data_IF_964118835993
#
_entry.id   IF_964118835993
#
_cell.length_a   1.000
_cell.length_b   1.000
_cell.length_c   1.000
_cell.angle_alpha   90.00
_cell.angle_beta   90.00
_cell.angle_gamma   90.00
#
_symmetry.space_group_name_H-M   'P 1'
#
loop_
_entity.id
_entity.type
_entity.pdbx_description
1 polymer ?
#
# COMPACT_ATOMS: atom_id res chain seq x y z
N UNK A 1 4.59 -19.81 -9.27
CA UNK A 1 4.22 -20.98 -9.16
C UNK A 1 2.91 -20.07 -8.62
N UNK A 2 1.70 -20.35 -9.61
CA UNK A 2 0.22 -19.72 -8.87
C UNK A 2 -0.24 -21.01 -7.90
N UNK A 3 -0.76 -20.00 -6.66
CA UNK A 3 -1.36 -20.95 -5.58
C UNK A 3 -2.83 -21.09 -6.04
N UNK A 4 -3.92 -22.06 -5.14
CA UNK A 4 -5.17 -22.71 -5.57
C UNK A 4 -6.15 -20.78 -5.78
N UNK A 5 -7.17 -20.92 -6.39
CA UNK A 5 -7.23 -19.38 -6.61
C UNK A 5 -6.75 -18.26 -7.09
N UNK A 6 -5.82 -18.12 -7.72
CA UNK A 6 -4.99 -17.40 -7.97
C UNK A 6 -4.46 -17.29 -9.28
N UNK A 7 -4.78 -15.81 -10.05
CA UNK A 7 -4.86 -15.63 -11.36
C UNK A 7 -3.41 -14.62 -11.75
N UNK A 8 -3.00 -14.29 -12.43
CA UNK A 8 -2.21 -13.47 -13.58
C UNK A 8 -3.26 -12.68 -14.02
N UNK A 9 -3.07 -11.36 -13.73
CA UNK A 9 -3.91 -10.31 -14.61
C UNK A 9 -2.60 -9.34 -14.94
N UNK A 10 -2.62 -8.67 -16.04
CA UNK A 10 -2.00 -7.43 -16.96
C UNK A 10 -1.86 -6.50 -16.76
N UNK A 11 -0.81 -5.47 -16.39
CA UNK A 11 -0.95 -4.13 -16.02
C UNK A 11 -1.02 -3.92 -17.70
N UNK A 12 -1.45 -3.56 -18.60
CA UNK A 12 -1.63 -3.22 -20.20
C UNK A 12 -0.79 -2.54 -20.17
N UNK A 13 -1.14 -1.29 -19.80
CA UNK A 13 0.16 0.55 -20.05
C UNK A 13 1.72 0.02 -19.81
N UNK A 14 2.08 -0.30 -18.68
CA UNK A 14 3.42 -0.75 -18.24
C UNK A 14 3.66 -2.33 -18.75
N UNK A 15 3.48 -3.11 -19.14
CA UNK A 15 3.79 -4.77 -19.54
C UNK A 15 3.71 -5.37 -18.37
N UNK A 16 3.56 -5.01 -17.41
CA UNK A 16 3.67 -6.08 -15.89
C UNK A 16 2.51 -7.08 -15.79
N UNK A 17 2.72 -8.32 -15.30
CA UNK A 17 2.12 -9.08 -14.55
C UNK A 17 1.77 -9.02 -13.46
N UNK A 18 0.33 -9.57 -12.86
CA UNK A 18 0.31 -8.95 -11.17
C UNK A 18 -0.69 -10.32 -10.78
N UNK A 19 -0.32 -10.59 -9.57
CA UNK A 19 -0.56 -12.03 -9.12
C UNK A 19 -2.60 -11.61 -8.23
N UNK A 20 -3.06 -11.98 -8.73
CA UNK A 20 -4.54 -11.75 -8.32
C UNK A 20 -5.21 -12.76 -7.23
N UNK A 21 -6.15 -12.94 -6.70
CA UNK A 21 -6.84 -13.81 -5.73
C UNK A 21 -8.52 -12.95 -5.16
N UNK A 22 -8.91 -13.48 -6.20
CA UNK A 22 -10.88 -13.08 -5.50
C UNK A 22 -10.93 -13.30 -4.51
N UNK A 23 -10.71 -13.90 -3.80
CA UNK A 23 -11.35 -14.37 -2.71
C UNK A 23 -10.71 -13.84 -0.96
N UNK A 24 -9.64 -13.18 -1.55
CA UNK A 24 -8.51 -12.67 -0.83
C UNK A 24 -8.70 -11.29 -0.79
N UNK A 25 -7.51 -10.72 -2.23
CA UNK A 25 -7.78 -9.44 -2.20
C UNK A 25 -7.74 -9.18 -3.66
N UNK A 26 -8.57 -8.32 -4.63
CA UNK A 26 -7.72 -7.72 -6.17
C UNK A 26 -8.04 -6.15 -5.48
N UNK A 27 -6.88 -5.92 -6.57
CA UNK A 27 -6.58 -4.21 -6.14
C UNK A 27 -7.63 -3.29 -6.83
N UNK A 28 -8.08 -2.15 -6.32
CA UNK A 28 -9.19 -1.50 -6.54
C UNK A 28 -8.72 -0.80 -7.95
N UNK A 29 -9.96 0.25 -8.17
CA UNK A 29 -9.00 1.66 -9.35
C UNK A 29 -8.78 2.47 -8.73
N UNK A 30 -8.78 2.43 -7.32
CA UNK A 30 -8.58 3.81 -6.57
C UNK A 30 -6.74 3.52 -6.23
N UNK A 31 -6.04 2.34 -6.53
CA UNK A 31 -4.79 1.70 -6.09
C UNK A 31 -3.92 2.09 -7.58
N UNK A 32 -4.84 2.14 -8.66
CA UNK A 32 -4.60 2.23 -9.93
C UNK A 32 -4.36 3.57 -10.06
N UNK A 33 -5.08 4.78 -9.72
CA UNK A 33 -5.23 6.21 -9.86
C UNK A 33 -4.27 6.37 -9.42
N UNK A 34 -3.59 5.79 -7.82
CA UNK A 34 -2.94 6.53 -6.28
C UNK A 34 -1.74 6.40 -7.83
N UNK A 35 -1.22 5.11 -7.59
CA UNK A 35 0.14 4.76 -8.88
C UNK A 35 0.32 5.63 -10.33
N UNK A 36 -0.87 5.56 -10.56
CA UNK A 36 -0.63 6.76 -11.65
C UNK A 36 -0.41 7.90 -11.63
N UNK A 37 -1.31 8.62 -11.03
CA UNK A 37 -1.30 10.05 -10.57
C UNK A 37 -0.06 9.82 -9.62
N UNK A 38 0.97 9.36 -9.32
CA UNK A 38 2.24 9.62 -8.08
C UNK A 38 3.14 10.02 -9.26
N UNK A 39 3.62 11.35 -9.07
CA UNK A 39 4.76 11.98 -9.50
C UNK A 39 6.07 11.37 -8.81
N UNK A 40 6.95 10.47 -9.45
CA UNK A 40 8.12 9.74 -8.99
C UNK A 40 9.21 10.48 -9.48
N UNK A 41 9.91 11.51 -8.73
CA UNK A 41 11.25 12.12 -9.14
C UNK A 41 12.50 11.10 -8.95
N UNK A 42 13.52 11.44 -10.07
CA UNK A 42 14.51 10.38 -10.12
C UNK A 42 15.46 9.74 -9.51
N UNK A 43 15.67 10.76 -7.77
CA UNK A 43 16.24 10.10 -6.71
C UNK A 43 15.42 9.82 -5.91
N UNK A 44 14.08 9.55 -5.37
CA UNK A 44 13.07 9.25 -5.17
C UNK A 44 13.32 7.72 -4.33
N UNK A 45 13.39 7.79 -2.88
CA UNK A 45 13.17 6.89 -1.99
C UNK A 45 11.93 6.51 -1.42
N UNK A 46 11.06 5.37 -2.33
CA UNK A 46 9.65 5.06 -2.21
C UNK A 46 9.82 4.01 -0.87
N UNK A 47 8.49 4.42 -0.20
CA UNK A 47 8.02 3.56 0.55
C UNK A 47 6.32 3.55 -0.05
N UNK A 48 5.53 2.11 -0.19
CA UNK A 48 4.30 2.55 -0.02
C UNK A 48 3.59 1.09 0.74
N UNK A 49 2.55 1.76 1.69
CA UNK A 49 1.98 1.76 3.34
C UNK A 49 0.77 0.93 2.57
N UNK A 50 0.29 -0.11 3.12
CA UNK A 50 -0.50 -1.22 3.29
C UNK A 50 -0.69 -1.45 1.60
N UNK A 51 0.25 -1.96 1.32
CA UNK A 51 0.81 -2.11 0.13
C UNK A 51 0.15 -3.29 -1.26
N UNK A 52 -0.76 -4.15 -0.31
CA UNK A 52 -1.25 -5.51 -0.87
C UNK A 52 -0.39 -6.01 -1.20
N UNK A 53 -1.19 -6.63 -2.45
CA UNK A 53 -0.30 -7.56 -3.49
C UNK A 53 0.71 -7.02 -3.85
N UNK A 54 0.88 -5.24 -4.11
CA UNK A 54 2.05 -5.02 -4.45
C UNK A 54 1.97 -4.04 -6.02
N UNK A 55 0.49 -4.03 -6.17
CA UNK A 55 0.01 -3.02 -7.71
C UNK A 55 0.50 -1.76 -7.74
N UNK A 56 0.69 -0.98 -6.18
CA UNK A 56 1.23 0.36 -6.51
C UNK A 56 2.74 0.89 -6.40
N UNK A 57 3.66 -0.44 -5.76
CA UNK A 57 5.13 -0.87 -6.56
C UNK A 57 5.41 -1.13 -7.86
N UNK A 58 4.98 -2.18 -8.25
CA UNK A 58 4.92 -2.48 -9.68
C UNK A 58 4.50 -1.07 -10.74
N UNK A 59 3.71 -0.41 -10.68
CA UNK A 59 3.17 0.73 -11.29
C UNK A 59 4.65 2.05 -11.04
N UNK A 60 4.82 1.93 -9.63
CA UNK A 60 5.77 3.15 -9.56
C UNK A 60 7.14 2.96 -10.18
N UNK A 61 7.08 1.36 -10.04
CA UNK A 61 8.57 0.54 -10.91
C UNK A 61 8.59 0.99 -12.47
N UNK A 62 7.59 1.41 -13.25
CA UNK A 62 7.72 2.22 -14.45
C UNK A 62 7.95 3.10 -14.53
N UNK A 63 8.16 4.36 -13.58
CA UNK A 63 8.30 5.48 -13.44
C UNK A 63 9.97 5.51 -12.85
N UNK A 64 10.34 4.89 -12.23
CA UNK A 64 11.50 4.84 -11.68
C UNK A 64 12.76 4.08 -11.88
N UNK A 65 13.86 3.79 -11.52
CA UNK A 65 15.06 3.00 -11.70
C UNK A 65 15.59 2.80 -10.24
N UNK A 66 14.82 3.75 -9.42
CA UNK A 66 15.23 3.53 -7.79
C UNK A 66 14.95 2.19 -7.52
N UNK A 67 15.03 1.75 -6.11
CA UNK A 67 14.59 0.85 -5.40
C UNK A 67 13.56 0.97 -4.85
N UNK A 68 12.16 0.41 -4.80
CA UNK A 68 11.00 0.93 -3.97
C UNK A 68 10.56 -0.19 -2.83
N UNK A 69 10.21 0.26 -1.78
CA UNK A 69 9.63 -0.70 -0.55
C UNK A 69 7.85 -0.82 -0.30
N UNK A 70 7.74 -2.04 -0.07
CA UNK A 70 6.47 -1.82 0.33
C UNK A 70 6.15 -2.52 1.50
N UNK A 71 4.91 -1.96 2.73
CA UNK A 71 4.78 -2.65 4.12
C UNK A 71 2.70 -3.06 3.68
N UNK A 72 3.04 -4.55 3.92
CA UNK A 72 1.78 -5.30 3.88
C UNK A 72 2.00 -6.48 5.32
N UNK A 73 0.91 -6.08 6.14
CA UNK A 73 0.70 -7.36 7.37
C UNK A 73 0.32 -8.73 6.69
N UNK A 74 -0.79 -8.80 5.95
CA UNK A 74 -1.00 -9.72 5.55
C UNK A 74 0.22 -10.93 4.94
N UNK A 75 0.52 -12.08 4.88
CA UNK A 75 1.39 -13.14 4.56
C UNK A 75 0.92 -13.27 3.25
N UNK A 76 -0.16 -13.49 2.98
CA UNK A 76 -0.53 -14.28 1.50
C UNK A 76 -0.95 -12.90 0.43
N UNK A 77 -0.88 -11.76 0.82
CA UNK A 77 -0.49 -10.64 -0.38
C UNK A 77 0.81 -10.49 -0.52
N UNK A 78 1.53 -10.67 0.68
CA UNK A 78 3.16 -10.88 0.89
C UNK A 78 3.62 -11.21 -0.64
N UNK A 79 3.05 -12.36 -0.48
CA UNK A 79 3.50 -13.36 -1.07
C UNK A 79 3.17 -13.51 -2.69
N UNK A 80 2.09 -12.62 -2.68
CA UNK A 80 1.65 -12.71 -4.06
C UNK A 80 2.27 -11.60 -4.86
N UNK A 81 2.67 -10.66 -3.42
CA UNK A 81 3.29 -9.30 -4.14
C UNK A 81 4.70 -9.78 -5.16
N UNK A 82 5.83 -10.47 -3.89
CA UNK A 82 7.18 -10.92 -3.98
C UNK A 82 7.03 -11.49 -5.30
N UNK A 83 5.78 -12.91 -5.81
CA UNK A 83 5.94 -13.73 -6.65
C UNK A 83 5.70 -12.81 -7.86
N UNK A 84 4.67 -11.65 -7.90
CA UNK A 84 5.16 -10.73 -8.73
C UNK A 84 5.76 -9.81 -9.07
N UNK A 85 6.87 -9.36 -8.24
CA UNK A 85 7.89 -8.91 -8.71
C UNK A 85 8.69 -9.70 -9.26
N UNK A 86 9.16 -10.96 -8.96
CA UNK A 86 9.77 -12.22 -9.68
C UNK A 86 9.23 -12.30 -11.22
N UNK A 87 7.86 -12.40 -11.32
CA UNK A 87 7.29 -12.81 -12.71
C UNK A 87 7.87 -11.63 -13.74
N UNK A 88 8.32 -10.33 -13.35
CA UNK A 88 8.22 -9.15 -13.88
C UNK A 88 9.75 -8.76 -13.48
N UNK A 89 10.83 -9.81 -13.09
CA UNK A 89 12.16 -9.68 -13.51
C UNK A 89 12.54 -8.09 -12.42
N UNK A 90 11.85 -8.09 -11.16
CA UNK A 90 11.56 -6.29 -10.72
C UNK A 90 12.44 -6.62 -8.99
N UNK A 91 12.62 -8.13 -8.85
CA UNK A 91 12.73 -8.62 -7.22
C UNK A 91 13.82 -8.18 -6.61
N UNK A 92 14.82 -7.52 -7.52
CA UNK A 92 16.37 -6.69 -7.36
C UNK A 92 15.57 -5.36 -6.66
N UNK A 93 14.67 -4.70 -7.23
CA UNK A 93 14.64 -3.25 -6.71
C UNK A 93 12.75 -3.29 -6.22
N UNK A 94 12.42 -4.15 -6.15
CA UNK A 94 10.81 -4.30 -5.57
C UNK A 94 10.85 -4.83 -3.99
N UNK A 95 11.16 -4.53 -3.26
CA UNK A 95 10.79 -5.61 -1.66
C UNK A 95 9.55 -5.40 -1.03
N UNK A 96 9.23 -6.01 -0.39
CA UNK A 96 8.01 -6.36 0.49
C UNK A 96 8.19 -6.67 1.82
N UNK A 97 7.98 -5.89 2.68
CA UNK A 97 7.83 -6.40 4.28
C UNK A 97 6.60 -6.84 4.97
N UNK A 98 6.80 -7.80 5.44
CA UNK A 98 5.34 -8.42 5.94
C UNK A 98 5.85 -7.84 7.71
N UNK A 99 4.82 -6.95 8.35
CA UNK A 99 4.76 -6.06 9.32
C UNK A 99 3.84 -5.60 9.67
N UNK A 100 3.86 -5.24 10.28
CA UNK A 100 2.95 -4.01 10.76
C UNK A 100 2.88 -2.85 11.03
N UNK A 101 2.27 -1.85 10.62
CA UNK A 101 2.67 -0.27 10.64
C UNK A 101 3.09 -0.02 11.80
N UNK A 102 2.55 -0.63 12.98
CA UNK A 102 2.81 0.13 14.17
C UNK A 102 4.51 -0.33 15.03
N UNK A 103 5.09 -1.18 14.10
CA UNK A 103 6.37 -1.84 14.20
C UNK A 103 7.22 -1.29 13.59
N UNK A 104 7.31 -0.09 12.73
CA UNK A 104 8.01 1.15 11.54
C UNK A 104 8.62 1.82 12.47
N UNK A 105 8.77 2.35 13.87
CA UNK A 105 9.20 2.68 14.54
C UNK A 105 10.49 1.97 14.61
N UNK A 106 10.39 0.35 15.05
CA UNK A 106 11.99 -0.28 15.59
C UNK A 106 12.59 -0.88 14.54
N UNK A 107 12.01 -1.14 12.83
CA UNK A 107 12.21 -2.13 11.74
C UNK A 107 13.01 -0.48 11.11
N UNK A 108 12.65 0.36 11.09
CA UNK A 108 13.17 1.46 10.34
C UNK A 108 13.42 2.78 10.46
N UNK A 109 14.87 3.13 10.26
CA UNK A 109 15.34 4.46 11.02
C UNK A 109 14.30 5.46 10.33
N UNK A 110 14.42 6.69 11.10
CA UNK A 110 13.44 7.73 10.97
C UNK A 110 14.09 9.13 9.56
N UNK A 111 13.15 9.61 8.85
CA UNK A 111 13.77 10.25 7.62
C UNK A 111 14.54 9.66 6.75
N UNK A 112 14.18 8.36 6.03
CA UNK A 112 14.76 7.94 5.15
C UNK A 112 14.17 8.06 3.76
N UNK A 113 12.88 8.19 3.62
CA UNK A 113 12.35 8.23 2.47
C UNK A 113 11.51 9.55 1.65
N UNK A 114 11.90 9.66 0.40
CA UNK A 114 11.44 11.44 -0.08
C UNK A 114 10.17 10.91 -0.14
N UNK A 115 9.53 10.22 -0.66
CA UNK A 115 7.89 9.66 -1.02
C UNK A 115 7.76 8.68 -0.35
N UNK A 116 6.32 8.83 0.34
CA UNK A 116 5.92 7.31 0.84
C UNK A 116 4.29 7.48 0.18
N UNK A 117 3.43 6.46 -0.44
CA UNK A 117 2.55 6.25 -0.74
C UNK A 117 1.51 5.55 0.11
N UNK A 118 -0.01 5.50 0.41
CA UNK A 118 -0.59 4.63 1.13
C UNK A 118 -2.27 4.94 0.28
N UNK A 119 -2.54 3.63 0.31
CA UNK A 119 -4.02 3.48 0.13
C UNK A 119 -4.85 2.53 1.30
N UNK A 120 -4.88 3.21 1.95
CA UNK A 120 -5.56 1.74 3.41
C UNK A 120 -6.69 1.85 3.82
N UNK A 121 -7.12 0.53 3.98
CA UNK A 121 -8.35 0.58 4.57
C UNK A 121 -9.61 1.49 4.53
N UNK A 122 -10.46 1.67 3.44
CA UNK A 122 -11.03 2.98 4.27
C UNK A 122 -12.72 3.06 5.08
N UNK A 123 -13.17 1.64 5.78
CA UNK A 123 -13.85 1.31 6.54
C UNK A 123 -14.00 1.90 7.86
N UNK A 124 -14.66 2.55 8.70
CA UNK A 124 -15.46 2.90 9.63
C UNK A 124 -15.74 1.27 10.18
N UNK A 125 -15.64 1.12 11.60
CA UNK A 125 -16.56 0.32 12.12
C UNK A 125 -17.76 0.52 12.61
N UNK A 126 -18.82 0.60 11.73
CA UNK A 126 -20.42 0.73 11.97
C UNK A 126 -20.76 -0.37 12.19
N UNK A 127 -21.15 -0.37 13.39
CA UNK A 127 -22.21 -1.69 13.69
C UNK A 127 -23.48 -1.94 13.60
N UNK A 128 -23.34 -1.69 12.24
CA UNK A 128 -25.01 -1.94 11.59
C UNK A 128 -25.05 -2.67 10.42
N UNK A 129 -23.85 -3.30 9.97
CA UNK A 129 -23.89 -4.16 8.80
C UNK A 129 -24.48 -5.59 9.04
N UNK A 130 -25.69 -5.26 8.37
CA UNK A 130 -26.47 -7.33 8.07
C UNK A 130 -25.58 -8.43 7.60
N UNK A 131 -24.36 -7.89 7.01
CA UNK A 131 -24.30 -9.07 5.73
C UNK A 131 -22.35 -9.26 6.79
N UNK A 132 -22.61 -10.25 7.71
CA UNK A 132 -21.69 -10.93 8.52
C UNK A 132 -20.33 -11.70 7.83
N UNK A 133 -20.64 -11.77 7.12
CA UNK A 133 -19.14 -12.11 6.10
C UNK A 133 -18.16 -11.00 5.81
N UNK A 134 -18.80 -10.30 5.10
CA UNK A 134 -18.83 -8.84 4.52
C UNK A 134 -17.57 -7.97 5.89
N UNK A 135 -18.52 -8.19 6.85
CA UNK A 135 -18.22 -7.03 8.11
C UNK A 135 -16.95 -8.00 8.88
N UNK A 136 -16.99 -9.05 8.77
CA UNK A 136 -15.60 -9.77 9.21
C UNK A 136 -14.22 -9.72 8.56
N UNK A 137 -14.66 -9.57 7.09
CA UNK A 137 -13.04 -9.11 6.03
C UNK A 137 -12.81 -7.40 6.38
N UNK A 138 -14.01 -7.17 6.47
CA UNK A 138 -13.96 -5.52 6.66
C UNK A 138 -13.29 -5.30 8.27
N UNK A 139 -13.94 -5.95 9.19
CA UNK A 139 -13.57 -5.51 10.41
C UNK A 139 -11.94 -6.03 10.53
N UNK A 140 -11.56 -7.49 10.09
CA UNK A 140 -10.15 -7.68 10.31
C UNK A 140 -9.28 -6.66 9.59
N UNK A 141 -9.62 -5.96 8.75
CA UNK A 141 -8.61 -4.70 7.83
C UNK A 141 -8.45 -3.53 8.67
N UNK A 142 -9.60 -3.12 9.71
CA UNK A 142 -10.02 -1.94 10.35
C UNK A 142 -9.24 -2.05 12.12
N UNK A 143 -9.18 -3.23 11.80
CA UNK A 143 -8.31 -3.88 13.32
C UNK A 143 -6.99 -3.86 13.40
N UNK A 144 -6.12 -3.74 11.94
CA UNK A 144 -4.83 -4.16 12.06
C UNK A 144 -4.10 -2.83 11.49
N UNK A 145 -5.09 -1.64 10.61
CA UNK A 145 -4.30 -0.43 10.29
C UNK A 145 -5.60 0.70 10.46
N UNK A 146 -5.21 1.43 11.00
CA UNK A 146 -6.43 2.85 10.95
C UNK A 146 -5.64 3.97 9.82
N UNK A 147 -5.80 5.19 10.08
CA UNK A 147 -5.89 6.16 9.22
C UNK A 147 -5.04 7.02 10.40
N UNK A 148 -4.79 6.86 11.60
CA UNK A 148 -3.37 7.80 12.24
C UNK A 148 -2.30 6.51 12.41
N UNK A 149 -2.89 5.30 12.15
CA UNK A 149 -1.19 4.74 12.50
C UNK A 149 -0.74 5.05 10.81
N UNK A 150 -1.39 5.17 9.98
CA UNK A 150 -1.18 5.39 8.31
C UNK A 150 -0.11 6.61 8.32
N UNK A 151 -0.77 7.52 8.57
CA UNK A 151 0.14 8.83 8.92
C UNK A 151 1.42 9.11 10.10
N UNK A 152 0.95 8.22 10.54
CA UNK A 152 2.37 8.50 12.09
C UNK A 152 3.54 7.47 11.31
N UNK A 153 3.02 6.53 10.50
CA UNK A 153 4.15 5.79 10.07
C UNK A 153 5.12 6.91 8.68
N UNK A 154 3.98 7.08 7.71
CA UNK A 154 4.50 8.18 6.76
C UNK A 154 5.37 9.12 7.39
N UNK A 155 5.03 9.88 8.45
CA UNK A 155 5.66 10.91 9.17
C UNK A 155 6.61 10.40 10.12
N UNK A 156 7.22 9.14 10.13
CA UNK A 156 8.60 8.82 10.07
C UNK A 156 9.36 8.39 9.47
N UNK A 157 8.73 7.59 8.68
CA UNK A 157 9.03 7.38 6.90
C UNK A 157 10.18 8.58 6.53
N UNK A 158 9.28 9.75 6.50
CA UNK A 158 9.68 10.66 5.42
C UNK A 158 10.54 11.72 5.86
N UNK A 159 11.28 12.04 5.12
CA UNK A 159 12.27 13.01 5.42
C UNK A 159 11.43 14.38 5.33
N UNK A 160 12.44 15.89 6.03
CA UNK A 160 12.23 16.75 5.64
C UNK A 160 11.71 17.07 3.69
N UNK A 161 10.87 17.82 3.70
CA UNK A 161 10.30 18.37 2.33
C UNK A 161 9.85 16.46 1.25
N UNK A 162 10.05 15.90 2.11
CA UNK A 162 9.27 14.45 1.44
C UNK A 162 7.61 14.70 1.54
N UNK A 163 7.34 13.65 0.60
CA UNK A 163 5.79 13.39 -0.29
C UNK A 163 5.13 12.36 -0.08
N UNK A 164 4.02 12.97 1.21
CA UNK A 164 2.91 11.81 0.95
C UNK A 164 1.72 11.71 0.47
N UNK A 165 1.46 10.70 -0.78
CA UNK A 165 0.49 10.96 -1.22
C UNK A 165 -0.47 9.34 -1.33
N UNK A 166 -1.93 10.08 -0.84
CA UNK A 166 -3.11 8.97 -0.04
C UNK A 166 -4.06 9.20 -1.10
N UNK A 167 -4.45 8.18 -1.33
CA UNK A 167 -5.78 7.84 -1.89
C UNK A 167 -7.04 7.45 -0.38
N UNK A 168 -7.98 8.06 -0.53
CA UNK A 168 -9.23 8.04 0.31
C UNK A 168 -10.50 8.18 0.16
N UNK A 169 -11.61 7.96 0.68
CA UNK A 169 -13.00 8.42 0.51
C UNK A 169 -13.44 10.15 0.52
N UNK A 170 -13.84 10.45 -0.31
CA UNK A 170 -13.88 11.88 0.05
C UNK A 170 -14.80 12.49 0.54
N UNK A 171 -16.01 11.41 1.48
CA UNK A 171 -16.62 11.96 2.79
C UNK A 171 -15.64 11.63 4.36
N UNK A 172 -14.43 11.15 4.06
CA UNK A 172 -13.79 10.89 5.14
C UNK A 172 -12.38 12.48 5.03
N UNK A 173 -12.90 12.80 3.89
CA UNK A 173 -11.62 14.08 3.94
C UNK A 173 -10.79 15.35 5.24
N UNK A 174 -12.54 15.40 6.19
CA UNK A 174 -12.47 15.94 7.11
C UNK A 174 -11.66 15.33 8.03
N UNK A 175 -11.90 13.95 8.48
CA UNK A 175 -10.93 12.75 8.55
C UNK A 175 -9.47 12.98 8.71
N UNK A 176 -9.08 12.60 7.26
CA UNK A 176 -7.77 12.73 6.49
C UNK A 176 -7.04 14.08 7.54
N UNK A 177 -7.74 15.42 7.08
CA UNK A 177 -7.25 16.46 7.34
C UNK A 177 -6.98 16.90 8.64
N UNK A 178 -7.70 16.38 9.44
CA UNK A 178 -7.25 16.36 11.14
C UNK A 178 -6.06 15.37 11.54
N UNK A 179 -6.47 14.55 10.78
CA UNK A 179 -5.27 13.56 11.12
C UNK A 179 -3.52 13.94 10.71
N UNK A 180 -3.70 14.09 9.40
CA UNK A 180 -2.24 15.25 9.00
C UNK A 180 -1.77 16.34 9.60
N UNK A 181 -3.13 17.25 9.88
CA UNK A 181 -2.97 17.85 11.11
C UNK A 181 -2.19 17.91 12.20
N UNK A 182 -2.42 16.83 12.98
CA UNK A 182 -1.76 16.28 13.96
C UNK A 182 -0.62 15.29 14.11
N UNK A 183 -0.72 14.66 12.82
CA UNK A 183 0.99 13.96 12.49
C UNK A 183 1.75 15.43 12.09
N UNK A 184 1.50 16.43 12.05
CA UNK A 184 2.42 17.49 11.00
C UNK A 184 2.89 17.10 10.03
N UNK A 185 2.20 16.34 8.76
CA UNK A 185 2.72 16.29 7.63
C UNK A 185 2.03 17.50 6.90
#
# INVERSE_FOLDING_TARGET
MLEDNERVDHLIKEGYEIIQNDEVFSFSTDALLLGYLTEVRKNDKVMDLCSGNGVIPLLLAAKSTQPIEGIEIQEQLVSMARRSFKLNDLNDRLTMHRMDLKDVYQTFQPAQYTLVTCNPPYFKMNQNHQHQKEAHKIARHEIMCNLKDCIEAARHLLKEGGRFIMVHRAERLMDVLTELRHGKI
#
